data_IF_231927801147
#
_entry.id   IF_231927801147
#
_cell.length_a   1.000
_cell.length_b   1.000
_cell.length_c   1.000
_cell.angle_alpha   90.00
_cell.angle_beta   90.00
_cell.angle_gamma   90.00
#
_symmetry.space_group_name_H-M   'P 1'
#
loop_
_entity.id
_entity.type
_entity.pdbx_description
1 polymer ?
#
# COMPACT_ATOMS: atom_id res chain seq x y z
N UNK A 1 52.89 -13.25 37.12
CA UNK A 1 52.43 -13.57 35.67
C UNK A 1 51.44 -14.46 34.89
N UNK A 2 51.52 -15.53 35.65
CA UNK A 2 50.41 -16.59 35.08
C UNK A 2 49.13 -16.05 34.94
N UNK A 3 48.60 -15.47 36.21
CA UNK A 3 47.44 -15.34 36.45
C UNK A 3 46.94 -13.98 35.82
N UNK A 4 47.70 -12.97 35.66
CA UNK A 4 47.66 -11.53 34.84
C UNK A 4 47.16 -12.22 33.39
N UNK A 5 47.78 -12.92 32.88
CA UNK A 5 47.27 -13.67 31.05
C UNK A 5 46.30 -13.93 31.30
N UNK A 6 45.92 -14.94 32.09
CA UNK A 6 44.49 -15.40 32.36
C UNK A 6 43.24 -14.52 32.39
N UNK A 7 43.61 -13.57 33.23
CA UNK A 7 42.45 -12.19 33.36
C UNK A 7 42.41 -11.40 32.01
N UNK A 8 43.44 -11.01 31.82
CA UNK A 8 43.42 -10.59 30.21
C UNK A 8 42.90 -11.26 29.34
N UNK A 9 42.94 -12.42 29.11
CA UNK A 9 41.90 -13.15 28.03
C UNK A 9 40.85 -13.72 28.61
N UNK A 10 40.05 -13.71 29.82
CA UNK A 10 38.83 -13.63 30.18
C UNK A 10 38.12 -12.48 29.56
N UNK A 11 38.50 -11.12 30.08
CA UNK A 11 38.08 -9.94 29.04
C UNK A 11 38.34 -9.68 28.05
N UNK A 12 39.13 -10.20 27.30
CA UNK A 12 39.12 -10.31 25.56
C UNK A 12 37.79 -11.40 25.13
N UNK A 13 37.03 -12.48 25.93
CA UNK A 13 36.55 -12.75 25.37
C UNK A 13 35.17 -12.21 25.85
N UNK A 14 35.08 -11.97 26.79
CA UNK A 14 33.59 -11.48 27.33
C UNK A 14 33.45 -10.21 25.93
N UNK A 15 34.37 -8.80 25.76
CA UNK A 15 33.97 -8.45 24.60
C UNK A 15 34.33 -8.91 23.63
N UNK A 16 34.69 -9.86 23.24
CA UNK A 16 34.11 -9.90 21.70
C UNK A 16 32.59 -10.99 21.74
N UNK A 17 32.63 -11.37 22.39
CA UNK A 17 31.21 -12.08 23.18
C UNK A 17 29.73 -10.83 22.94
N UNK A 18 30.31 -9.97 23.60
CA UNK A 18 29.28 -9.13 23.82
C UNK A 18 29.12 -7.97 22.47
N UNK A 19 30.17 -8.15 22.11
CA UNK A 19 30.30 -7.49 20.22
C UNK A 19 29.59 -8.34 19.33
N UNK A 20 29.60 -9.09 19.01
CA UNK A 20 28.70 -10.40 18.55
C UNK A 20 26.86 -10.39 18.94
N UNK A 21 26.77 -10.46 20.58
CA UNK A 21 25.67 -10.48 20.52
C UNK A 21 25.17 -9.02 20.20
N UNK A 22 25.66 -7.65 20.05
CA UNK A 22 25.30 -6.78 19.85
C UNK A 22 24.98 -6.35 18.50
N UNK A 23 26.00 -6.99 17.48
CA UNK A 23 25.57 -7.23 16.18
C UNK A 23 24.44 -8.08 15.97
N UNK A 24 24.19 -9.30 16.67
CA UNK A 24 23.18 -10.26 16.21
C UNK A 24 21.70 -9.66 16.55
N UNK A 25 21.51 -8.75 18.11
CA UNK A 25 20.68 -7.95 18.07
C UNK A 25 20.41 -6.54 17.42
N UNK A 26 21.50 -6.15 16.51
CA UNK A 26 20.97 -4.69 16.23
C UNK A 26 20.71 -5.41 14.21
N UNK A 27 20.88 -6.38 14.13
CA UNK A 27 20.42 -7.42 12.71
C UNK A 27 18.96 -7.34 12.38
N UNK A 28 18.05 -7.79 13.56
CA UNK A 28 16.73 -7.85 13.31
C UNK A 28 15.87 -6.61 13.14
N UNK A 29 16.69 -5.61 12.35
CA UNK A 29 15.82 -4.66 11.76
C UNK A 29 14.66 -5.63 11.40
N UNK A 30 13.38 -5.14 11.88
CA UNK A 30 12.34 -5.96 11.53
C UNK A 30 12.22 -4.84 10.17
N UNK A 31 12.53 -5.07 9.22
CA UNK A 31 12.03 -4.46 8.16
C UNK A 31 10.79 -4.81 7.53
N UNK A 32 9.77 -3.59 8.83
CA UNK A 32 8.20 -4.04 8.30
C UNK A 32 8.00 -3.53 6.82
N UNK A 33 7.55 -4.47 6.27
CA UNK A 33 7.43 -4.16 4.29
C UNK A 33 6.43 -2.93 5.04
N UNK A 34 6.33 -1.94 4.46
CA UNK A 34 5.24 -0.77 3.91
C UNK A 34 4.24 -1.41 3.28
N UNK A 35 2.96 -1.85 3.73
CA UNK A 35 2.08 -1.91 3.17
C UNK A 35 1.59 -1.58 2.15
N UNK A 36 1.12 0.05 2.43
CA UNK A 36 0.61 1.03 1.75
C UNK A 36 2.19 1.82 1.34
N UNK A 37 2.35 1.82 -0.04
CA UNK A 37 2.88 2.97 -0.69
C UNK A 37 2.44 4.33 -1.50
N UNK A 38 1.04 3.97 -1.76
CA UNK A 38 0.24 5.81 -2.24
C UNK A 38 -1.14 5.19 -2.10
N UNK A 39 -2.05 6.50 -2.59
CA UNK A 39 -3.46 6.18 -2.97
C UNK A 39 -3.28 6.17 -4.60
N UNK A 40 -4.06 4.87 -4.94
CA UNK A 40 -3.98 4.37 -6.40
C UNK A 40 -5.27 4.96 -7.03
N UNK A 41 -6.22 5.48 -6.19
CA UNK A 41 -7.76 6.06 -6.64
C UNK A 41 -8.40 5.91 -5.24
N UNK A 42 -9.40 7.44 -5.73
CA UNK A 42 -10.57 7.85 -5.31
C UNK A 42 -11.76 7.62 -6.14
N UNK A 43 -12.23 6.76 -5.47
CA UNK A 43 -13.85 6.48 -6.55
C UNK A 43 -15.02 6.90 -5.58
N UNK A 44 -15.93 7.61 -6.31
CA UNK A 44 -16.89 8.15 -5.72
C UNK A 44 -18.26 7.90 -6.69
N UNK A 45 -19.53 7.88 -5.55
CA UNK A 45 -21.05 7.82 -6.67
C UNK A 45 -21.40 8.76 -6.97
N UNK A 46 -22.23 9.40 -7.97
CA UNK A 46 -23.06 10.35 -8.21
C UNK A 46 -23.70 10.24 -9.58
N UNK A 47 -24.40 11.00 -9.54
CA UNK A 47 -26.20 10.51 -10.39
C UNK A 47 -25.60 10.59 -11.99
N UNK A 48 -24.50 11.21 -12.56
CA UNK A 48 -24.05 11.33 -13.41
C UNK A 48 -22.49 11.61 -13.74
N UNK A 49 -21.77 11.18 -13.83
CA UNK A 49 -20.30 10.77 -14.26
C UNK A 49 -19.76 11.57 -15.42
N UNK A 50 -20.68 11.94 -16.48
CA UNK A 50 -19.75 12.77 -17.36
C UNK A 50 -20.48 14.39 -17.11
N UNK A 51 -21.58 14.45 -16.96
CA UNK A 51 -22.05 15.48 -16.47
C UNK A 51 -20.71 16.29 -14.94
N UNK A 52 -20.33 15.04 -13.93
CA UNK A 52 -19.34 15.36 -12.77
C UNK A 52 -17.96 15.58 -13.69
N UNK A 53 -17.66 15.38 -14.45
CA UNK A 53 -16.26 15.35 -15.14
C UNK A 53 -16.44 16.28 -15.98
N UNK A 54 -17.67 16.89 -16.71
CA UNK A 54 -17.45 18.12 -17.52
C UNK A 54 -16.98 19.35 -16.65
N UNK A 55 -18.19 18.91 -15.23
CA UNK A 55 -18.01 19.96 -13.95
C UNK A 55 -16.47 20.61 -13.83
N UNK A 56 -15.90 19.28 -13.23
CA UNK A 56 -14.62 19.44 -12.48
C UNK A 56 -13.66 20.11 -14.02
N UNK A 57 -14.30 19.52 -15.31
CA UNK A 57 -12.73 19.67 -16.56
C UNK A 57 -13.28 21.83 -15.95
N UNK A 58 -14.30 22.07 -16.54
CA UNK A 58 -14.84 23.25 -16.65
C UNK A 58 -14.57 24.28 -15.46
N UNK A 59 -14.81 24.13 -14.08
CA UNK A 59 -14.04 24.74 -13.18
C UNK A 59 -13.13 24.53 -12.38
N UNK A 60 -12.51 23.95 -12.37
CA UNK A 60 -11.11 23.42 -11.79
C UNK A 60 -10.06 22.89 -12.84
N UNK A 61 -10.22 22.56 -13.95
CA UNK A 61 -9.39 22.30 -14.96
C UNK A 61 -8.61 21.20 -14.98
N UNK A 62 -9.62 19.83 -14.44
CA UNK A 62 -9.29 18.60 -14.30
C UNK A 62 -9.39 18.20 -15.93
N UNK A 63 -7.90 17.90 -16.26
CA UNK A 63 -7.62 16.78 -17.35
C UNK A 63 -8.31 15.35 -17.56
N UNK A 64 -9.95 15.47 -17.97
CA UNK A 64 -10.47 14.55 -18.00
C UNK A 64 -10.71 13.55 -18.96
N UNK A 65 -10.93 12.40 -18.87
CA UNK A 65 -10.92 11.33 -20.14
C UNK A 65 -12.30 10.43 -19.25
N UNK A 66 -12.72 9.41 -20.67
CA UNK A 66 -13.78 8.71 -20.65
C UNK A 66 -13.68 7.45 -18.99
N UNK A 67 -12.37 7.53 -18.02
CA UNK A 67 -12.44 7.07 -16.85
C UNK A 67 -12.03 8.00 -15.76
N UNK A 68 -12.02 9.56 -15.94
CA UNK A 68 -12.09 10.16 -14.52
C UNK A 68 -10.29 10.86 -15.05
N UNK A 69 -10.01 11.38 -14.08
CA UNK A 69 -8.85 12.12 -13.97
C UNK A 69 -7.60 11.47 -13.25
N UNK A 70 -6.30 11.28 -14.21
CA UNK A 70 -5.48 11.05 -13.93
C UNK A 70 -4.24 11.97 -12.93
N UNK A 71 -4.16 11.94 -11.95
CA UNK A 71 -3.20 12.65 -10.88
C UNK A 71 -1.91 11.85 -10.89
N UNK A 72 -0.33 12.54 -11.08
CA UNK A 72 0.65 12.12 -11.18
C UNK A 72 1.34 12.77 -9.98
N UNK A 73 2.57 12.18 -9.57
CA UNK A 73 2.79 12.20 -8.39
C UNK A 73 4.72 11.35 -8.26
N UNK A 74 5.71 11.92 -7.53
CA UNK A 74 6.87 11.01 -6.87
C UNK A 74 6.86 9.83 -5.86
N UNK A 75 6.99 8.94 -5.84
CA UNK A 75 7.11 7.83 -4.72
C UNK A 75 8.09 8.61 -3.75
N UNK A 76 7.65 8.50 -2.40
CA UNK A 76 8.68 9.24 -1.39
C UNK A 76 9.98 8.40 -0.86
N UNK A 77 9.89 7.31 -1.34
CA UNK A 77 11.19 5.79 -1.33
C UNK A 77 11.67 6.33 -2.37
N UNK A 78 11.57 6.71 -3.32
CA UNK A 78 12.09 7.12 -4.63
C UNK A 78 11.54 7.76 -5.90
N UNK A 79 12.14 9.21 -5.81
CA UNK A 79 11.45 9.63 -6.53
C UNK A 79 12.06 10.41 -7.79
N UNK A 80 12.30 9.31 -8.31
CA UNK A 80 12.83 9.03 -9.64
C UNK A 80 11.28 8.28 -10.55
N UNK A 81 10.93 7.60 -9.60
CA UNK A 81 9.54 6.81 -9.49
C UNK A 81 8.16 7.83 -9.81
N UNK A 82 7.79 7.35 -10.99
CA UNK A 82 6.14 8.12 -10.46
C UNK A 82 4.81 7.10 -9.82
N UNK A 83 4.12 7.47 -9.55
CA UNK A 83 3.22 7.19 -8.91
C UNK A 83 1.88 7.86 -9.71
N UNK A 84 0.56 7.25 -9.24
CA UNK A 84 -0.22 7.85 -10.24
C UNK A 84 -1.62 7.99 -9.18
N UNK A 85 -2.48 8.73 -9.07
CA UNK A 85 -4.09 8.63 -8.21
C UNK A 85 -5.17 8.59 -9.54
N UNK A 86 -5.84 7.80 -9.36
CA UNK A 86 -6.66 7.83 -10.25
C UNK A 86 -8.07 8.31 -9.65
N UNK A 87 -8.79 9.33 -10.13
CA UNK A 87 -9.85 10.02 -9.77
C UNK A 87 -10.88 9.73 -10.80
N UNK A 88 -11.87 9.04 -10.30
CA UNK A 88 -12.99 8.00 -11.18
C UNK A 88 -14.53 8.16 -9.93
N UNK A 89 -15.57 9.11 -11.04
CA UNK A 89 -17.21 9.06 -10.29
C UNK A 89 -17.44 8.36 -11.04
N UNK A 90 -17.99 7.25 -10.39
CA UNK A 90 -19.20 5.94 -10.73
C UNK A 90 -20.49 6.45 -10.78
N UNK A 91 -21.43 6.09 -11.60
CA UNK A 91 -23.12 6.33 -11.30
C UNK A 91 -23.12 5.08 -9.89
N UNK A 92 -24.04 6.09 -8.95
CA UNK A 92 -24.70 5.82 -8.11
C UNK A 92 -25.56 4.25 -7.72
N UNK A 93 -25.74 4.07 -8.75
CA UNK A 93 -26.17 2.50 -8.86
C UNK A 93 -25.33 1.57 -9.07
N UNK A 94 -24.00 1.81 -9.08
CA UNK A 94 -22.75 0.96 -9.32
C UNK A 94 -22.96 0.11 -7.95
N UNK A 95 -22.50 -1.45 -8.09
CA UNK A 95 -22.45 -2.55 -7.75
C UNK A 95 -20.75 -2.95 -6.95
N UNK A 96 -20.18 -2.11 -7.43
CA UNK A 96 -18.55 -1.83 -7.38
C UNK A 96 -18.23 -1.91 -5.98
N UNK A 97 -19.09 -0.89 -5.68
CA UNK A 97 -19.07 -0.64 -3.98
C UNK A 97 -19.20 -2.19 -2.89
N UNK A 98 -20.31 -2.73 -3.47
CA UNK A 98 -21.03 -4.10 -2.56
C UNK A 98 -19.63 -5.02 -2.05
N UNK A 99 -19.60 -4.75 -0.39
CA UNK A 99 -20.72 -4.99 0.43
C UNK A 99 -21.49 -3.80 1.01
N UNK A 100 -20.12 -2.33 1.37
CA UNK A 100 -20.08 -1.48 1.48
C UNK A 100 -21.55 -0.50 1.08
N UNK A 101 -21.87 -0.20 2.07
CA UNK A 101 -23.00 1.13 1.30
C UNK A 101 -22.59 2.79 1.57
N UNK A 102 -21.35 2.86 1.46
CA UNK A 102 -20.79 3.83 1.41
C UNK A 102 -20.67 4.54 0.03
N UNK A 103 -20.79 5.81 -0.51
CA UNK A 103 -20.86 6.39 -1.71
C UNK A 103 -19.32 6.30 -1.86
N UNK A 104 -18.35 6.27 -1.35
CA UNK A 104 -17.19 6.20 -1.91
C UNK A 104 -16.33 4.95 -1.51
N UNK A 105 -14.95 4.59 -2.70
CA UNK A 105 -14.09 3.87 -2.10
C UNK A 105 -12.43 4.47 -2.47
N UNK A 106 -11.75 3.99 -1.71
CA UNK A 106 -9.85 4.22 -1.72
C UNK A 106 -9.42 3.40 -2.50
N UNK A 107 -8.81 3.19 -3.27
CA UNK A 107 -7.87 2.26 -3.60
C UNK A 107 -6.46 2.92 -2.86
N UNK A 108 -5.72 2.06 -2.14
CA UNK A 108 -4.30 1.87 -1.98
C UNK A 108 -2.94 1.39 -3.33
N UNK A 109 -2.23 1.83 -3.28
CA UNK A 109 -1.31 1.37 -4.01
C UNK A 109 -0.68 0.23 -2.96
N UNK A 110 0.08 -0.84 -3.42
CA UNK A 110 0.65 -1.62 -2.25
C UNK A 110 2.08 -2.18 -3.22
N UNK A 111 3.40 -2.49 -2.16
CA UNK A 111 4.53 -3.43 -2.92
C UNK A 111 4.24 -4.48 -3.16
N UNK A 112 3.35 -5.35 -2.48
CA UNK A 112 3.47 -6.72 -3.10
C UNK A 112 2.03 -7.43 -2.22
N UNK A 113 1.22 -7.39 -3.41
CA UNK A 113 -0.27 -7.95 -3.06
C UNK A 113 -0.34 -9.26 -2.29
N UNK A 114 0.13 -10.24 -2.64
CA UNK A 114 0.06 -11.64 -2.49
C UNK A 114 0.39 -11.74 -1.10
N UNK A 115 1.63 -11.37 -0.76
CA UNK A 115 2.49 -11.18 0.73
C UNK A 115 1.57 -10.46 1.97
N UNK A 116 0.58 -9.13 1.19
CA UNK A 116 -0.05 -8.49 2.18
C UNK A 116 -0.97 -9.28 2.29
N UNK A 117 -2.14 -9.73 1.25
CA UNK A 117 -3.56 -10.71 1.24
C UNK A 117 -2.78 -11.73 2.71
N UNK A 118 -1.77 -12.45 2.23
CA UNK A 118 -1.77 -13.43 3.10
C UNK A 118 -1.63 -13.01 4.74
N UNK A 119 -0.94 -12.00 4.77
CA UNK A 119 -0.84 -11.16 5.84
C UNK A 119 -1.58 -11.17 6.80
N UNK A 120 -3.02 -10.02 5.67
CA UNK A 120 -4.15 -9.34 6.79
C UNK A 120 -5.01 -10.64 6.56
N UNK A 121 -4.87 -11.62 5.91
CA UNK A 121 -5.74 -13.39 6.47
C UNK A 121 -5.31 -13.58 8.12
N UNK A 122 -4.24 -13.69 8.25
CA UNK A 122 -3.60 -13.82 9.23
C UNK A 122 -3.99 -13.20 10.65
N UNK A 123 -3.89 -11.76 10.20
CA UNK A 123 -4.30 -10.81 11.15
C UNK A 123 -6.16 -10.61 11.47
N UNK A 124 -6.62 -11.64 10.44
CA UNK A 124 -8.22 -11.46 10.48
C UNK A 124 -9.10 -10.60 9.79
N UNK A 125 -8.24 -9.63 8.81
CA UNK A 125 -8.80 -9.25 7.96
C UNK A 125 -10.33 -10.23 6.78
N UNK A 126 -11.22 -8.97 6.64
CA UNK A 126 -11.83 -9.63 5.68
C UNK A 126 -11.60 -9.68 4.14
N UNK A 127 -11.05 -10.44 3.58
CA UNK A 127 -10.49 -10.44 2.13
C UNK A 127 -12.01 -10.51 1.39
N UNK A 128 -13.01 -9.45 0.73
CA UNK A 128 -14.32 -9.53 0.00
C UNK A 128 -13.96 -10.47 -1.38
N UNK A 129 -13.16 -10.48 -2.26
CA UNK A 129 -12.63 -11.47 -3.38
C UNK A 129 -11.44 -11.87 -3.46
N UNK A 130 -11.11 -13.01 -4.47
CA UNK A 130 -9.74 -13.00 -4.93
C UNK A 130 -8.98 -12.06 -5.75
N UNK A 131 -8.00 -12.39 -5.61
CA UNK A 131 -6.82 -11.56 -6.83
C UNK A 131 -7.37 -11.70 -7.91
N UNK A 132 -7.37 -10.16 -8.98
CA UNK A 132 -7.38 -10.40 -10.33
C UNK A 132 -6.21 -9.68 -10.40
N UNK A 133 -5.62 -10.16 -12.30
CA UNK A 133 -4.30 -9.65 -12.84
C UNK A 133 -5.08 -9.25 -13.61
N UNK A 134 -4.69 -7.75 -14.07
CA UNK A 134 -4.51 -7.00 -15.83
C UNK A 134 -3.37 -6.42 -15.78
N UNK A 135 -3.11 -5.93 -17.02
CA UNK A 135 -1.77 -5.92 -17.98
C UNK A 135 -1.78 -4.55 -17.16
N UNK A 136 -2.33 -3.69 -16.17
CA UNK A 136 -1.60 -2.89 -15.41
C UNK A 136 -2.27 -2.67 -13.71
N UNK A 137 -1.76 -4.30 -13.86
CA UNK A 137 -1.44 -4.32 -12.14
C UNK A 137 -2.52 -5.81 -11.65
N UNK A 138 -1.82 -6.24 -10.51
CA UNK A 138 -3.03 -6.50 -9.42
C UNK A 138 -3.88 -6.42 -8.40
N UNK A 139 -5.28 -6.94 -8.21
CA UNK A 139 -6.16 -6.08 -7.97
C UNK A 139 -6.52 -7.36 -6.64
N UNK A 140 -7.13 -6.53 -5.51
CA UNK A 140 -8.15 -7.44 -4.59
C UNK A 140 -8.96 -6.54 -3.49
N UNK A 141 -10.07 -6.97 -2.89
CA UNK A 141 -10.67 -5.84 -2.08
C UNK A 141 -11.12 -6.09 -0.57
N UNK A 142 -10.75 -5.79 0.51
CA UNK A 142 -11.14 -6.05 1.47
C UNK A 142 -11.59 -5.16 2.08
N UNK A 143 -12.53 -5.25 3.71
CA UNK A 143 -13.25 -4.41 4.20
C UNK A 143 -12.45 -4.30 5.65
N UNK A 144 -12.50 -3.04 5.71
CA UNK A 144 -12.11 -2.34 6.82
C UNK A 144 -13.00 -2.12 8.01
N UNK A 145 -12.51 -1.72 9.38
CA UNK A 145 -13.05 -2.21 10.87
C UNK A 145 -14.81 -1.36 10.74
N UNK A 146 -14.56 -0.42 9.67
CA UNK A 146 -16.22 0.23 9.74
C UNK A 146 -16.98 -0.14 8.60
N UNK A 147 -16.44 -1.04 7.46
CA UNK A 147 -17.80 -1.98 6.92
C UNK A 147 -17.13 -1.32 5.29
N UNK A 148 -16.15 0.06 5.32
CA UNK A 148 -15.81 0.19 3.73
C UNK A 148 -14.84 -0.46 2.92
N UNK A 149 -15.94 -0.78 1.61
CA UNK A 149 -14.55 -1.57 1.18
C UNK A 149 -13.40 -0.71 0.42
N UNK A 150 -12.35 -1.50 0.42
CA UNK A 150 -10.92 -0.60 -0.04
C UNK A 150 -10.46 -1.81 -1.20
N UNK A 151 -10.34 -0.81 -2.41
CA UNK A 151 -9.48 -1.82 -3.01
C UNK A 151 -7.62 -1.89 -2.85
N UNK A 152 -7.18 -2.73 -2.95
CA UNK A 152 -5.47 -2.70 -2.68
C UNK A 152 -4.93 -3.21 -4.42
N UNK A 153 -4.08 -2.22 -4.66
CA UNK A 153 -3.89 -2.51 -5.94
C UNK A 153 -2.19 -2.34 -5.93
N UNK A 154 -1.48 -3.68 -6.50
CA UNK A 154 -0.19 -3.82 -6.83
C UNK A 154 -0.11 -3.10 -8.30
N UNK A 155 0.65 -2.33 -9.18
CA UNK A 155 1.17 -2.02 -10.58
C UNK A 155 1.83 -2.96 -10.93
N UNK A 156 1.72 -3.24 -12.20
CA UNK A 156 3.16 -4.35 -12.80
C UNK A 156 4.12 -2.90 -13.15
N UNK A 157 5.42 -3.76 -12.83
CA UNK A 157 6.60 -3.21 -11.85
C UNK A 157 7.43 -2.09 -13.61
N UNK A 158 6.70 -1.27 -14.00
CA UNK A 158 6.85 -0.13 -15.15
C UNK A 158 6.67 1.19 -14.76
N UNK A 159 6.09 1.18 -13.41
CA UNK A 159 5.58 2.63 -13.14
C UNK A 159 6.02 2.88 -11.94
#
# INVERSE_FOLDING_TARGET
MKRSLLITLALAATFCLGFTFKTILTTTKNNKMKKVTGIGGIFFKCKDPNKMKEWYQTHLGLNTNQYGATFEWRQASDSTKKGYTQWTPFKESTKYFEPSTKDFMINYRVADLEALVEELKKEGVTIADKIETYDYGKFVHIIDLEGNKVELWEPNGNE
#
